data_IF_469664762995
#
_entry.id   IF_469664762995
#
_cell.length_a   1.000
_cell.length_b   1.000
_cell.length_c   1.000
_cell.angle_alpha   90.00
_cell.angle_beta   90.00
_cell.angle_gamma   90.00
#
_symmetry.space_group_name_H-M   'P 1'
#
loop_
_entity.id
_entity.type
_entity.pdbx_description
1 polymer ?
#
# COMPACT_ATOMS: atom_id res chain seq x y z
N UNK A 1 18.08 -14.75 2.04
CA UNK A 1 17.42 -13.31 1.95
C UNK A 1 15.97 -13.29 1.18
N UNK A 2 14.90 -12.10 1.11
CA UNK A 2 13.41 -12.48 0.74
C UNK A 2 13.98 -11.80 -0.35
N UNK A 3 13.61 -12.39 -1.81
CA UNK A 3 13.63 -11.99 -3.05
C UNK A 3 12.48 -11.19 -3.25
N UNK A 4 13.05 -10.10 -4.16
CA UNK A 4 12.09 -8.72 -4.42
C UNK A 4 11.96 -8.91 -6.34
N UNK A 5 10.82 -8.37 -6.72
CA UNK A 5 9.80 -7.77 -5.95
C UNK A 5 9.09 -8.96 -5.25
N UNK A 6 8.48 -8.73 -3.57
CA UNK A 6 7.74 -9.25 -2.71
C UNK A 6 6.63 -9.15 -3.02
N UNK A 7 5.88 -10.06 -4.17
CA UNK A 7 4.24 -10.00 -4.15
C UNK A 7 3.22 -10.66 -2.80
N UNK A 8 2.34 -9.94 -2.53
CA UNK A 8 1.82 -10.30 -1.21
C UNK A 8 0.30 -10.15 -2.35
N UNK A 9 -0.70 -11.65 -2.53
CA UNK A 9 -1.81 -11.19 -3.22
C UNK A 9 -2.79 -11.51 -1.85
N UNK A 10 -4.26 -11.46 -2.36
CA UNK A 10 -5.37 -11.52 -0.64
C UNK A 10 -6.99 -11.28 -1.56
N UNK A 11 -7.85 -12.03 -1.95
CA UNK A 11 -9.11 -11.67 -2.07
C UNK A 11 -8.88 -11.67 -3.69
N UNK A 12 -8.32 -11.86 -4.32
CA UNK A 12 -8.03 -11.18 -5.65
C UNK A 12 -6.87 -9.92 -5.95
N UNK A 13 -7.04 -9.09 -5.00
CA UNK A 13 -5.78 -8.02 -4.68
C UNK A 13 -4.64 -8.60 -4.69
N UNK A 14 -3.40 -7.81 -5.23
CA UNK A 14 -2.15 -7.92 -5.43
C UNK A 14 -1.42 -6.62 -5.09
N UNK A 15 -0.51 -6.92 -3.78
CA UNK A 15 0.25 -5.88 -3.89
C UNK A 15 1.74 -6.13 -3.66
N UNK A 16 2.87 -5.60 -4.64
CA UNK A 16 3.78 -5.63 -4.75
C UNK A 16 4.90 -5.00 -3.71
N UNK A 17 5.91 -5.03 -3.35
CA UNK A 17 6.73 -4.36 -2.75
C UNK A 17 8.70 -4.47 -3.23
N UNK A 18 8.52 -3.58 -3.81
CA UNK A 18 9.68 -3.52 -4.02
C UNK A 18 10.97 -2.43 -3.37
N UNK A 19 11.88 -3.52 -3.23
CA UNK A 19 13.55 -2.13 -2.51
C UNK A 19 13.65 -1.50 -3.17
N UNK A 20 14.78 -0.93 -2.12
CA UNK A 20 15.50 0.60 -1.89
C UNK A 20 16.55 0.14 -3.79
N UNK A 21 16.76 1.24 -4.27
CA UNK A 21 17.70 0.62 -5.19
C UNK A 21 18.39 2.63 -4.98
N UNK A 22 19.77 2.39 -5.93
CA UNK A 22 20.33 3.69 -6.02
C UNK A 22 19.86 5.00 -6.15
N UNK A 23 18.89 4.65 -7.89
CA UNK A 23 18.11 5.72 -8.24
C UNK A 23 16.75 5.72 -6.90
N UNK A 24 16.36 5.17 -6.25
CA UNK A 24 15.26 5.24 -5.35
C UNK A 24 15.63 4.24 -3.98
N UNK A 25 15.88 5.13 -3.16
CA UNK A 25 16.43 4.87 -1.88
C UNK A 25 15.27 4.45 -0.83
N UNK A 26 13.84 4.03 -1.37
CA UNK A 26 13.17 3.96 -0.62
C UNK A 26 12.33 2.93 -0.73
N UNK A 27 11.98 2.04 0.09
CA UNK A 27 10.65 0.70 -0.49
C UNK A 27 9.64 1.50 -1.21
N UNK A 28 9.07 0.63 -1.93
CA UNK A 28 7.73 1.22 -2.57
C UNK A 28 7.40 -0.09 -2.45
N UNK A 29 5.67 0.16 -2.72
CA UNK A 29 4.43 -0.69 -2.84
C UNK A 29 3.82 -0.35 -3.80
N UNK A 30 3.84 -0.94 -4.99
CA UNK A 30 2.61 -0.83 -6.01
C UNK A 30 1.18 -2.06 -6.06
N UNK A 31 0.48 -1.20 -5.99
CA UNK A 31 -1.19 -1.60 -6.05
C UNK A 31 -2.19 -1.08 -7.23
N UNK A 32 -2.95 -1.66 -7.01
CA UNK A 32 -4.10 -1.22 -7.99
C UNK A 32 -5.78 -1.09 -7.18
N UNK A 33 -6.23 -0.30 -7.08
CA UNK A 33 -7.47 -0.54 -6.24
C UNK A 33 -8.52 0.57 -7.48
N UNK A 34 -9.54 -0.17 -8.11
CA UNK A 34 -10.71 0.10 -8.70
C UNK A 34 -10.39 0.95 -10.18
N UNK A 35 -8.86 0.45 -10.83
CA UNK A 35 -8.38 0.85 -11.67
C UNK A 35 -7.19 1.80 -11.39
N UNK A 36 -7.02 2.61 -10.37
CA UNK A 36 -6.62 3.41 -9.67
C UNK A 36 -5.17 2.52 -9.45
N UNK A 37 -4.04 3.20 -9.74
CA UNK A 37 -2.51 2.61 -8.93
C UNK A 37 -1.93 3.41 -8.22
N UNK A 38 -1.75 2.70 -7.12
CA UNK A 38 -1.33 3.35 -5.93
C UNK A 38 0.29 3.39 -5.81
N UNK A 39 1.29 4.17 -5.39
CA UNK A 39 2.79 3.94 -5.05
C UNK A 39 3.42 4.42 -4.31
N UNK A 40 2.95 4.16 -2.46
CA UNK A 40 3.17 4.93 -1.70
C UNK A 40 4.76 4.41 -1.50
N UNK A 41 5.78 5.41 -0.70
CA UNK A 41 6.97 5.13 -0.49
C UNK A 41 7.26 4.98 0.72
N UNK A 42 8.36 3.86 1.64
CA UNK A 42 8.13 3.51 2.98
C UNK A 42 9.98 3.39 3.11
N UNK A 43 10.58 4.05 4.11
CA UNK A 43 11.52 4.23 4.80
C UNK A 43 12.21 2.53 5.13
N UNK A 44 11.08 1.90 5.63
CA UNK A 44 11.24 0.22 5.94
C UNK A 44 10.89 -0.44 5.87
N UNK A 45 11.34 -1.68 5.56
CA UNK A 45 10.65 -2.58 4.82
C UNK A 45 9.52 -3.44 5.82
N UNK A 46 9.85 -3.10 7.19
CA UNK A 46 8.24 -3.45 8.03
C UNK A 46 7.57 -2.69 7.83
N UNK A 47 7.77 -1.56 7.63
CA UNK A 47 6.66 -0.62 7.07
C UNK A 47 5.86 -0.91 6.02
N UNK A 48 6.85 -1.43 5.27
CA UNK A 48 6.09 -1.40 3.56
C UNK A 48 4.97 -2.50 3.89
N UNK A 49 5.51 -3.63 4.55
CA UNK A 49 4.90 -4.75 4.70
C UNK A 49 3.64 -4.81 5.54
N UNK A 50 3.45 -4.14 7.24
CA UNK A 50 2.46 -4.00 7.66
C UNK A 50 1.33 -2.86 6.64
N UNK A 51 1.73 -2.05 6.33
CA UNK A 51 0.99 -1.22 5.31
C UNK A 51 0.33 -2.44 4.24
N UNK A 52 1.09 -3.12 3.57
CA UNK A 52 1.08 -3.54 2.07
C UNK A 52 -0.19 -5.07 3.20
N UNK A 53 -0.24 -5.46 4.02
CA UNK A 53 -0.98 -6.45 4.45
C UNK A 53 -2.61 -5.54 4.87
N UNK A 54 -2.26 -3.99 5.63
CA UNK A 54 -3.38 -3.33 5.88
C UNK A 54 -4.16 -3.18 4.83
N UNK A 55 -3.52 -2.83 3.62
CA UNK A 55 -4.34 -2.60 2.10
C UNK A 55 -4.60 -3.90 1.50
N UNK A 56 -4.37 -4.78 1.78
CA UNK A 56 -4.97 -6.35 1.24
C UNK A 56 -5.81 -6.91 2.23
N UNK A 57 -5.75 -6.51 3.48
CA UNK A 57 -7.17 -6.94 4.27
C UNK A 57 -8.16 -5.68 3.79
N UNK A 58 -7.81 -4.46 3.92
CA UNK A 58 -9.11 -3.39 3.81
C UNK A 58 -9.79 -3.67 2.25
N UNK A 59 -9.12 -4.17 1.42
CA UNK A 59 -9.75 -4.46 0.26
C UNK A 59 -10.53 -6.05 0.15
N UNK A 60 -9.53 -6.97 0.79
CA UNK A 60 -10.57 -8.00 0.84
C UNK A 60 -11.72 -7.84 1.61
N UNK A 61 -12.12 -7.04 2.67
CA UNK A 61 -13.62 -6.79 3.57
C UNK A 61 -14.12 -5.80 2.38
N UNK A 62 -14.05 -5.52 1.56
CA UNK A 62 -15.09 -4.37 0.94
C UNK A 62 -14.68 -3.37 1.50
N UNK A 63 -13.98 -2.64 2.67
CA UNK A 63 -13.40 -1.38 2.77
C UNK A 63 -12.98 -0.28 2.09
N UNK A 64 -13.63 -0.29 0.82
CA UNK A 64 -12.86 0.50 -0.39
C UNK A 64 -12.37 2.17 0.27
N UNK A 65 -12.11 2.37 2.21
CA UNK A 65 -11.83 3.43 2.32
C UNK A 65 -10.50 3.46 2.67
N UNK A 66 -9.35 2.65 2.17
CA UNK A 66 -8.15 2.49 2.31
C UNK A 66 -6.93 3.39 1.45
N UNK A 67 -7.10 4.09 1.01
CA UNK A 67 -5.91 4.84 -0.08
C UNK A 67 -5.97 6.36 0.74
N UNK A 68 -6.81 6.65 1.63
CA UNK A 68 -6.68 7.92 2.23
C UNK A 68 -6.44 8.03 3.46
N UNK A 69 -5.07 7.52 4.21
CA UNK A 69 -4.63 8.01 5.71
C UNK A 69 -3.13 8.23 5.74
N UNK A 70 -2.74 8.92 4.81
CA UNK A 70 -1.12 8.54 5.21
C UNK A 70 -1.00 10.29 4.94
N UNK A 71 -1.64 11.16 5.42
CA UNK A 71 -0.87 12.64 5.34
C UNK A 71 -0.36 12.65 7.19
N UNK A 72 0.37 12.85 7.26
CA UNK A 72 1.95 12.97 8.20
C UNK A 72 1.39 14.41 8.37
N UNK A 73 -0.02 14.91 9.00
CA UNK A 73 -0.13 16.33 9.07
C UNK A 73 -1.03 17.28 8.65
N UNK A 74 -2.30 16.51 8.42
CA UNK A 74 -3.39 17.32 8.34
C UNK A 74 -4.86 16.56 8.16
N UNK A 75 -5.80 16.72 9.12
CA UNK A 75 -7.14 15.90 9.23
C UNK A 75 -8.01 16.39 8.23
N UNK A 76 -7.90 15.61 6.99
CA UNK A 76 -9.20 16.43 5.57
C UNK A 76 -10.09 15.35 5.93
N UNK A 77 -11.45 16.03 6.94
CA UNK A 77 -12.96 15.62 6.79
C UNK A 77 -13.10 14.86 5.31
N UNK A 78 -13.93 13.63 5.73
CA UNK A 78 -15.52 13.17 5.73
C UNK A 78 -15.29 12.35 3.90
N UNK A 79 -15.21 11.18 3.76
CA UNK A 79 -15.85 10.50 2.58
C UNK A 79 -16.53 9.41 3.26
N UNK A 80 -17.63 9.43 3.39
CA UNK A 80 -19.02 8.40 3.58
C UNK A 80 -19.19 8.05 1.87
N UNK A 81 -18.95 6.94 1.72
CA UNK A 81 -19.75 6.52 0.35
C UNK A 81 -21.07 5.79 0.92
N UNK A 82 -22.37 6.50 0.55
CA UNK A 82 -23.51 6.14 0.66
C UNK A 82 -23.60 5.40 -0.60
#
# INVERSE_FOLDING_TARGET
>A
MPKFPQEISKGGFAVRIYKPTESKPRYRLDYTVDGKRFQPTFRTFELAQKEATRVLNQLAYGNKTGAMDFQEGHPLKGFIFR
#
